data_IF_686448294851
#
_entry.id   IF_686448294851
#
_cell.length_a   1.000
_cell.length_b   1.000
_cell.length_c   1.000
_cell.angle_alpha   90.00
_cell.angle_beta   90.00
_cell.angle_gamma   90.00
#
_symmetry.space_group_name_H-M   'P 1'
#
loop_
_entity.id
_entity.type
_entity.pdbx_description
1 polymer ?
#
# COMPACT_ATOMS: atom_id res chain seq x y z
N UNK A 1 -32.16 0.97 -13.17
CA UNK A 1 -31.15 1.03 -12.53
C UNK A 1 -30.14 1.30 -13.08
N UNK A 2 -29.72 0.90 -14.23
CA UNK A 2 -28.58 1.30 -14.78
C UNK A 2 -28.02 2.75 -15.11
N UNK A 3 -29.14 3.90 -15.28
CA UNK A 3 -28.96 5.04 -15.11
C UNK A 3 -28.55 6.24 -13.62
N UNK A 4 -28.70 4.98 -12.99
CA UNK A 4 -28.46 5.66 -11.56
C UNK A 4 -27.06 5.42 -11.35
N UNK A 5 -26.86 4.07 -11.74
CA UNK A 5 -25.65 3.41 -11.61
C UNK A 5 -24.34 4.47 -12.17
N UNK A 6 -24.53 4.49 -13.47
CA UNK A 6 -23.89 5.60 -14.44
C UNK A 6 -23.79 7.48 -14.08
N UNK A 7 -24.64 7.59 -13.52
CA UNK A 7 -24.86 8.86 -12.47
C UNK A 7 -24.58 8.93 -11.10
N UNK A 8 -24.36 7.97 -10.43
CA UNK A 8 -23.66 7.97 -9.32
C UNK A 8 -21.57 7.52 -9.60
N UNK A 9 -21.57 6.37 -10.68
CA UNK A 9 -20.23 6.61 -10.98
C UNK A 9 -19.66 7.83 -11.70
N UNK A 10 -20.41 8.30 -11.86
CA UNK A 10 -19.98 10.09 -12.86
C UNK A 10 -20.02 10.75 -11.30
N UNK A 11 -20.79 11.11 -10.67
CA UNK A 11 -20.77 11.33 -9.44
C UNK A 11 -19.68 11.75 -8.74
N UNK A 12 -18.82 10.36 -8.36
CA UNK A 12 -18.10 9.72 -7.76
C UNK A 12 -17.16 9.12 -8.62
N UNK A 13 -16.64 9.46 -9.91
CA UNK A 13 -15.60 9.58 -10.14
C UNK A 13 -14.53 9.26 -10.23
N UNK A 14 -13.48 9.85 -8.86
CA UNK A 14 -12.73 10.46 -8.57
C UNK A 14 -12.56 8.77 -7.71
N UNK A 15 -13.16 8.24 -6.94
CA UNK A 15 -12.95 7.24 -6.50
C UNK A 15 -12.72 5.73 -7.03
N UNK A 16 -13.25 6.24 -8.00
CA UNK A 16 -13.42 4.82 -9.32
C UNK A 16 -12.39 4.78 -10.07
N UNK A 17 -11.57 6.10 -10.02
CA UNK A 17 -10.54 5.90 -11.26
C UNK A 17 -9.69 5.61 -10.27
N UNK A 18 -9.34 6.32 -9.20
CA UNK A 18 -8.12 5.94 -8.06
C UNK A 18 -8.17 3.77 -8.33
N UNK A 19 -9.33 3.46 -7.64
CA UNK A 19 -9.61 1.70 -7.81
C UNK A 19 -8.85 1.40 -9.15
N UNK A 20 -9.51 1.86 -10.23
CA UNK A 20 -9.02 1.07 -11.59
C UNK A 20 -6.81 1.45 -11.48
N UNK A 21 -6.73 2.63 -11.34
CA UNK A 21 -5.45 3.07 -11.13
C UNK A 21 -4.22 2.20 -10.47
N UNK A 22 -4.90 2.17 -9.18
CA UNK A 22 -3.96 0.87 -8.32
C UNK A 22 -4.06 -0.53 -8.99
N UNK A 23 -5.39 -1.07 -9.14
CA UNK A 23 -5.71 -2.03 -10.06
C UNK A 23 -4.82 -2.34 -10.99
N UNK A 24 -4.36 -1.46 -12.11
CA UNK A 24 -3.33 -1.42 -12.89
C UNK A 24 -1.83 -1.69 -12.50
N UNK A 25 -1.60 -0.88 -11.47
CA UNK A 25 -0.19 -0.85 -10.95
C UNK A 25 -0.21 -2.30 -10.36
N UNK A 26 -1.37 -3.10 -9.62
CA UNK A 26 -1.24 -4.19 -9.51
C UNK A 26 -0.66 -5.41 -10.23
N UNK A 27 -1.79 -5.40 -11.28
CA UNK A 27 -1.84 -5.84 -12.54
C UNK A 27 -0.75 -6.12 -13.27
N UNK A 28 0.06 -4.70 -13.50
CA UNK A 28 1.62 -4.53 -13.95
C UNK A 28 2.45 -5.01 -12.76
N UNK A 29 3.07 -4.91 -11.58
CA UNK A 29 3.79 -5.71 -10.86
C UNK A 29 3.63 -7.67 -11.07
N UNK A 30 2.21 -7.66 -11.04
CA UNK A 30 1.80 -9.51 -11.45
C UNK A 30 2.26 -9.76 -12.38
N UNK A 31 2.13 -8.81 -13.83
CA UNK A 31 2.13 -8.78 -14.98
C UNK A 31 3.62 -9.14 -14.98
N UNK A 32 4.64 -8.21 -14.57
CA UNK A 32 5.90 -8.60 -15.07
C UNK A 32 6.74 -9.86 -14.48
N UNK A 33 6.08 -10.27 -13.10
CA UNK A 33 6.75 -11.17 -12.66
C UNK A 33 6.21 -13.06 -13.80
N UNK A 34 4.53 -12.59 -13.70
CA UNK A 34 4.24 -14.16 -14.86
C UNK A 34 4.90 -13.79 -16.68
N UNK A 35 5.43 -12.58 -16.94
CA UNK A 35 6.14 -12.54 -18.33
C UNK A 35 7.25 -13.13 -17.74
N UNK A 36 7.98 -12.93 -16.89
CA UNK A 36 9.23 -13.76 -16.37
C UNK A 36 9.13 -15.40 -16.68
N UNK A 37 8.09 -15.74 -15.62
CA UNK A 37 7.71 -17.76 -15.80
C UNK A 37 7.37 -17.89 -17.23
N UNK A 38 6.87 -17.28 -18.39
CA UNK A 38 6.25 -17.14 -19.36
C UNK A 38 7.69 -17.45 -20.18
N UNK A 39 8.21 -16.65 -20.21
CA UNK A 39 9.33 -16.54 -21.20
C UNK A 39 10.32 -17.95 -20.90
N UNK A 40 10.54 -18.17 -19.20
CA UNK A 40 11.11 -19.39 -19.06
C UNK A 40 9.96 -20.74 -19.87
N UNK A 41 9.30 -20.39 -19.95
CA UNK A 41 8.51 -21.60 -20.32
C UNK A 41 8.46 -21.84 -22.28
N UNK A 42 8.85 -20.47 -22.59
CA UNK A 42 9.52 -20.82 -24.22
C UNK A 42 10.66 -21.13 -24.17
N UNK A 43 11.68 -20.67 -23.28
CA UNK A 43 13.10 -20.63 -23.73
C UNK A 43 13.52 -21.99 -23.13
N UNK A 44 12.93 -22.71 -22.53
CA UNK A 44 12.37 -24.47 -22.31
C UNK A 44 13.17 -24.33 -20.64
N UNK A 45 13.43 -26.06 -20.53
CA UNK A 45 13.88 -26.42 -19.28
C UNK A 45 14.98 -25.70 -18.58
N UNK A 46 16.07 -25.58 -19.47
CA UNK A 46 17.33 -24.98 -18.87
C UNK A 46 17.15 -23.49 -17.93
N UNK A 47 16.01 -22.88 -18.80
CA UNK A 47 15.94 -21.61 -18.28
C UNK A 47 14.64 -21.24 -17.09
N UNK A 48 14.04 -22.21 -17.46
CA UNK A 48 12.42 -22.53 -16.66
C UNK A 48 13.34 -22.12 -15.35
N UNK A 49 13.67 -23.06 -14.43
CA UNK A 49 14.05 -23.04 -12.70
C UNK A 49 14.30 -21.25 -12.47
N UNK A 50 15.70 -21.02 -13.23
CA UNK A 50 16.14 -19.60 -12.78
C UNK A 50 14.70 -18.42 -12.83
N UNK A 51 14.37 -18.67 -14.02
CA UNK A 51 12.64 -17.73 -13.82
C UNK A 51 11.86 -17.90 -13.15
N UNK A 52 11.45 -19.30 -13.05
CA UNK A 52 10.76 -19.66 -12.17
C UNK A 52 11.30 -19.00 -10.65
N UNK A 53 12.19 -19.16 -10.15
CA UNK A 53 13.20 -18.38 -8.91
C UNK A 53 12.68 -17.17 -9.02
N UNK A 54 13.13 -16.32 -10.14
CA UNK A 54 12.44 -15.11 -9.89
C UNK A 54 11.38 -14.64 -10.13
N UNK A 55 10.28 -14.90 -10.73
CA UNK A 55 9.04 -15.19 -10.31
C UNK A 55 8.49 -14.99 -8.89
N UNK A 56 8.92 -15.88 -8.91
CA UNK A 56 8.75 -16.16 -6.92
C UNK A 56 9.13 -15.27 -6.19
N UNK A 57 10.52 -14.63 -6.31
CA UNK A 57 11.08 -13.43 -5.82
C UNK A 57 10.13 -11.89 -5.75
N UNK A 58 9.78 -12.26 -7.00
CA UNK A 58 9.16 -10.65 -7.36
C UNK A 58 7.55 -10.85 -6.76
N UNK A 59 6.74 -11.68 -6.70
CA UNK A 59 5.66 -12.22 -6.14
C UNK A 59 5.95 -11.97 -4.98
N UNK A 60 6.41 -12.95 -4.21
CA UNK A 60 6.76 -12.38 -2.93
C UNK A 60 7.14 -10.91 -2.41
N UNK A 61 7.46 -10.28 -2.73
CA UNK A 61 7.72 -8.82 -2.31
C UNK A 61 6.24 -7.81 -2.76
N UNK A 62 5.55 -8.13 -4.46
CA UNK A 62 4.64 -7.34 -5.23
C UNK A 62 3.66 -7.37 -4.21
N UNK A 63 3.28 -9.17 -4.22
CA UNK A 63 1.95 -9.42 -3.86
C UNK A 63 1.68 -9.10 -2.18
N UNK A 64 2.38 -9.08 -1.07
CA UNK A 64 1.59 -7.93 -0.51
C UNK A 64 1.12 -6.78 -0.23
N UNK A 65 2.23 -6.01 -1.24
CA UNK A 65 1.80 -4.86 -1.34
C UNK A 65 0.36 -4.76 -2.33
N UNK A 66 0.40 -5.40 -2.89
CA UNK A 66 -0.81 -5.39 -4.00
C UNK A 66 -2.00 -5.31 -2.91
N UNK A 67 -1.76 -6.48 -2.54
CA UNK A 67 -3.17 -7.07 -1.67
C UNK A 67 -3.24 -5.80 -0.52
N UNK A 68 -2.36 -5.11 0.38
CA UNK A 68 -2.25 -4.09 1.50
C UNK A 68 -3.06 -2.71 0.95
N UNK A 69 -2.45 -2.45 -0.22
CA UNK A 69 -2.54 -1.26 -0.79
C UNK A 69 -4.19 -1.48 -1.46
N UNK A 70 -4.28 -1.95 -2.34
CA UNK A 70 -5.34 -2.31 -3.43
C UNK A 70 -6.66 -2.60 -2.19
N UNK A 71 -6.52 -3.19 -1.08
CA UNK A 71 -7.64 -3.49 0.00
C UNK A 71 -8.21 -2.43 0.88
N UNK A 72 -6.71 -1.25 0.83
CA UNK A 72 -6.62 -0.01 1.63
C UNK A 72 -7.54 0.70 0.76
N UNK A 73 -7.34 0.90 -0.61
CA UNK A 73 -7.79 1.88 -1.53
C UNK A 73 -9.32 1.42 -2.19
N UNK A 74 -9.52 0.49 -1.96
CA UNK A 74 -10.64 -0.43 -2.70
C UNK A 74 -11.91 0.46 -0.87
N UNK A 75 -11.21 -0.16 -0.09
CA UNK A 75 -12.17 0.42 0.84
C UNK A 75 -12.26 1.36 1.30
N UNK A 76 -11.57 2.46 0.91
CA UNK A 76 -11.65 3.96 0.83
C UNK A 76 -12.51 4.40 -0.20
N UNK A 77 -12.57 3.99 -1.48
CA UNK A 77 -13.39 3.96 -2.22
C UNK A 77 -14.73 4.06 -2.05
N UNK A 78 -15.27 2.95 -1.66
CA UNK A 78 -16.40 2.56 -1.24
C UNK A 78 -17.23 3.12 0.18
N UNK A 79 -15.84 3.58 0.48
CA UNK A 79 -16.61 4.26 2.10
C UNK A 79 -16.77 5.48 1.73
N UNK A 80 -16.01 6.28 1.24
CA UNK A 80 -16.33 7.50 0.35
C UNK A 80 -17.76 7.52 -0.68
N UNK A 81 -17.96 6.30 -1.08
CA UNK A 81 -19.40 6.08 -1.78
C UNK A 81 -20.65 5.78 -0.64
N UNK A 82 -20.38 5.99 0.37
CA UNK A 82 -21.80 5.18 1.29
C UNK A 82 -22.38 6.18 1.66
N UNK A 83 -22.42 7.96 1.18
CA UNK A 83 -23.78 8.25 0.89
C UNK A 83 -24.62 8.28 -0.38
N UNK A 84 -24.34 7.93 -0.85
CA UNK A 84 -24.69 8.10 -2.34
C UNK A 84 -25.50 6.79 -2.76
N UNK A 85 -24.89 5.81 -2.00
CA UNK A 85 -25.69 4.20 -2.02
C UNK A 85 -27.24 4.37 -0.87
N UNK A 86 -26.57 5.15 0.66
CA UNK A 86 -28.19 5.63 1.60
C UNK A 86 -28.68 6.11 0.64
N UNK A 87 -28.53 7.11 -0.07
CA UNK A 87 -29.98 7.85 -0.65
C UNK A 87 -30.53 6.20 -1.48
N UNK A 88 -29.70 6.08 -2.38
CA UNK A 88 -30.39 4.43 -3.06
C UNK A 88 -31.54 3.31 -1.77
N UNK A 89 -31.26 3.68 -0.67
CA UNK A 89 -31.67 2.67 0.08
C UNK A 89 -32.89 3.77 0.58
N UNK A 90 -33.09 4.80 0.90
CA UNK A 90 -34.00 5.71 0.81
C UNK A 90 -34.73 5.60 0.09
N UNK A 91 -34.60 5.39 -1.36
CA UNK A 91 -35.69 5.27 -2.11
C UNK A 91 -35.83 3.97 -2.53
N UNK A 92 -35.77 2.80 -1.23
CA UNK A 92 -36.40 1.47 -1.54
C UNK A 92 -35.35 0.59 -1.88
N UNK A 93 -34.09 0.79 -2.48
CA UNK A 93 -32.99 -0.63 -3.00
C UNK A 93 -33.00 -0.85 -1.56
N UNK A 94 -33.00 -2.40 -2.43
CA UNK A 94 -33.21 -3.30 -1.06
C UNK A 94 -31.14 -3.29 -0.54
N UNK A 95 -30.70 -3.61 0.37
CA UNK A 95 -29.74 -3.89 1.19
C UNK A 95 -28.46 -5.05 0.32
N UNK A 96 -28.99 -6.10 -0.25
CA UNK A 96 -28.03 -7.01 -1.20
C UNK A 96 -28.31 -6.29 -2.39
N UNK A 97 -29.03 -5.57 -3.10
CA UNK A 97 -28.94 -5.28 -4.53
C UNK A 97 -28.03 -3.69 -4.17
N UNK A 98 -27.67 -3.20 -3.19
CA UNK A 98 -26.65 -2.31 -3.05
C UNK A 98 -25.95 -2.69 -2.86
N UNK A 99 -25.77 -3.89 -2.10
CA UNK A 99 -23.83 -4.75 -1.98
C UNK A 99 -23.74 -5.39 -3.21
N UNK A 100 -24.54 -5.88 -4.28
CA UNK A 100 -24.35 -6.94 -5.57
C UNK A 100 -24.21 -5.37 -6.82
N UNK A 101 -24.53 -4.12 -6.48
CA UNK A 101 -23.83 -3.14 -7.47
C UNK A 101 -22.54 -2.84 -7.00
N UNK A 102 -22.44 -2.40 -5.98
CA UNK A 102 -21.17 -2.26 -5.26
C UNK A 102 -19.76 -3.52 -5.95
N UNK A 103 -19.80 -4.37 -5.45
CA UNK A 103 -19.84 -5.29 -5.87
C UNK A 103 -19.40 -5.70 -7.58
N UNK A 104 -20.29 -5.30 -8.59
CA UNK A 104 -20.52 -5.32 -10.12
C UNK A 104 -19.40 -4.59 -10.20
N UNK A 105 -19.74 -2.94 -9.75
CA UNK A 105 -18.38 -1.82 -9.77
C UNK A 105 -17.09 -1.78 -9.79
N UNK A 106 -16.55 -2.99 -8.37
CA UNK A 106 -15.40 -3.05 -8.16
C UNK A 106 -14.71 -4.43 -9.32
N UNK A 107 -16.16 -5.48 -9.64
CA UNK A 107 -15.12 -6.25 -10.85
C UNK A 107 -15.25 -5.62 -11.74
N UNK A 108 -15.77 -4.47 -12.59
CA UNK A 108 -15.38 -3.70 -13.68
C UNK A 108 -14.12 -2.62 -13.69
N UNK A 109 -14.03 -2.13 -12.36
CA UNK A 109 -13.16 -1.56 -11.96
C UNK A 109 -11.62 -2.72 -12.22
N UNK A 110 -11.59 -3.35 -11.50
CA UNK A 110 -10.79 -4.52 -11.36
C UNK A 110 -10.21 -5.03 -12.95
N UNK A 111 -11.25 -5.65 -13.68
CA UNK A 111 -11.28 -5.88 -14.98
C UNK A 111 -10.44 -4.44 -16.00
N UNK A 112 -11.12 -3.50 -15.80
CA UNK A 112 -9.94 -2.48 -16.30
C UNK A 112 -8.68 -2.18 -16.49
N UNK A 113 -8.63 -2.07 -14.79
CA UNK A 113 -7.78 -1.63 -14.04
C UNK A 113 -6.67 -3.00 -14.47
N UNK A 114 -6.76 -4.16 -14.73
CA UNK A 114 -6.51 -5.55 -15.18
C UNK A 114 -5.75 -5.44 -16.43
N UNK A 115 -6.91 -5.36 -17.01
CA UNK A 115 -6.50 -4.95 -18.61
C UNK A 115 -5.75 -4.01 -19.03
N UNK A 116 -5.53 -2.41 -18.50
CA UNK A 116 -4.98 -1.62 -18.54
C UNK A 116 -3.30 -1.76 -18.04
N UNK A 117 -3.45 -2.69 -16.98
CA UNK A 117 -2.17 -2.70 -16.23
C UNK A 117 -1.62 -4.13 -17.21
N UNK A 118 -1.78 -4.89 -17.67
CA UNK A 118 -1.59 -5.75 -18.84
C UNK A 118 -0.82 -4.96 -20.04
N UNK A 119 -2.10 -4.17 -20.64
CA UNK A 119 -1.02 -3.29 -21.54
C UNK A 119 0.18 -3.01 -21.64
N UNK A 120 -0.42 -2.09 -19.72
CA UNK A 120 1.01 -1.54 -19.40
C UNK A 120 2.57 -2.77 -19.68
N UNK A 121 2.14 -3.77 -19.14
CA UNK A 121 3.00 -5.26 -18.77
C UNK A 121 3.86 -5.28 -20.21
N UNK A 122 3.57 -5.11 -21.00
CA UNK A 122 4.10 -5.69 -22.78
C UNK A 122 4.52 -4.58 -22.95
N UNK A 123 4.69 -3.22 -22.93
CA UNK A 123 5.36 -2.35 -22.88
C UNK A 123 6.88 -2.29 -21.71
N UNK A 124 6.72 -2.81 -20.55
CA UNK A 124 7.90 -2.47 -19.60
C UNK A 124 8.49 -3.30 -19.26
N UNK A 125 7.63 -4.99 -19.31
CA UNK A 125 8.31 -6.14 -19.31
C UNK A 125 9.58 -6.38 -19.73
N UNK A 126 9.58 -5.89 -20.80
CA UNK A 126 10.82 -6.56 -21.97
C UNK A 126 12.13 -5.34 -21.33
N UNK A 127 12.59 -4.13 -21.41
CA UNK A 127 13.32 -3.36 -20.79
C UNK A 127 13.70 -3.94 -19.48
N UNK A 128 12.68 -3.63 -19.01
CA UNK A 128 12.75 -4.12 -17.25
C UNK A 128 13.23 -5.61 -16.97
N UNK A 129 12.91 -6.70 -17.26
CA UNK A 129 13.73 -7.83 -17.05
C UNK A 129 15.06 -7.78 -17.70
N UNK A 130 15.40 -7.35 -18.89
CA UNK A 130 16.79 -7.00 -20.09
C UNK A 130 17.21 -6.52 -18.96
N UNK A 131 17.05 -5.22 -18.31
CA UNK A 131 17.91 -4.43 -17.63
C UNK A 131 18.25 -5.06 -16.63
N UNK A 132 17.26 -6.13 -15.80
CA UNK A 132 17.96 -7.14 -14.58
C UNK A 132 19.14 -8.31 -14.80
N UNK A 133 18.89 -8.17 -16.29
CA UNK A 133 20.21 -9.60 -16.43
C UNK A 133 21.05 -8.93 -17.06
N UNK A 134 21.46 -7.25 -17.35
CA UNK A 134 22.30 -6.96 -18.48
C UNK A 134 23.50 -7.29 -17.73
N UNK A 135 23.91 -7.22 -16.29
CA UNK A 135 24.92 -7.44 -15.69
C UNK A 135 25.15 -8.68 -14.71
N UNK A 136 24.64 -9.96 -15.43
CA UNK A 136 24.63 -10.95 -14.96
C UNK A 136 25.56 -12.10 -15.82
N UNK A 137 26.29 -12.86 -15.19
CA UNK A 137 27.11 -13.67 -16.22
C UNK A 137 25.78 -15.31 -16.53
N UNK A 138 24.87 -14.77 -17.52
CA UNK A 138 24.50 -15.73 -18.19
C UNK A 138 23.56 -15.20 -19.41
N UNK A 139 23.05 -16.50 -20.62
CA UNK A 139 22.53 -16.19 -21.75
C UNK A 139 21.40 -15.35 -21.41
N UNK A 140 20.90 -15.51 -19.93
CA UNK A 140 19.84 -14.71 -20.23
C UNK A 140 19.17 -13.25 -20.74
N UNK A 141 20.28 -12.69 -20.68
CA UNK A 141 19.51 -10.68 -20.93
C UNK A 141 19.91 -11.55 -22.87
N UNK A 142 20.04 -12.51 -23.39
CA UNK A 142 19.60 -12.61 -25.44
C UNK A 142 18.37 -12.80 -25.16
N UNK A 143 17.46 -13.59 -23.86
CA UNK A 143 16.35 -14.35 -24.41
C UNK A 143 15.29 -13.07 -24.64
N UNK A 144 14.50 -13.61 -25.77
CA UNK A 144 13.53 -12.53 -25.76
C UNK A 144 12.12 -12.33 -24.76
N UNK A 145 12.16 -11.81 -24.42
CA UNK A 145 11.20 -11.42 -22.91
C UNK A 145 9.65 -11.85 -24.01
N UNK A 146 8.49 -12.92 -23.23
CA UNK A 146 7.80 -13.05 -23.84
C UNK A 146 6.40 -12.76 -22.91
N UNK A 147 5.13 -11.75 -23.20
CA UNK A 147 4.49 -11.07 -22.49
C UNK A 147 2.99 -11.77 -23.36
N UNK A 148 2.85 -12.45 -22.85
CA UNK A 148 1.82 -13.37 -24.04
C UNK A 148 0.52 -13.78 -23.11
N UNK A 149 -0.52 -14.68 -23.67
CA UNK A 149 -1.86 -15.16 -22.95
C UNK A 149 -2.02 -15.90 -21.74
N UNK A 150 -0.73 -16.22 -21.39
CA UNK A 150 -0.41 -16.61 -19.53
C UNK A 150 -0.35 -15.84 -18.50
N UNK A 151 0.42 -14.61 -19.20
CA UNK A 151 0.32 -13.40 -18.60
C UNK A 151 -0.95 -12.87 -18.41
N UNK A 152 -1.88 -12.25 -19.29
CA UNK A 152 -2.88 -11.99 -19.63
C UNK A 152 -3.95 -12.64 -18.36
N UNK A 153 -3.98 -14.13 -18.84
CA UNK A 153 -4.86 -15.05 -18.48
C UNK A 153 -4.70 -14.84 -16.61
N UNK A 154 -3.42 -14.67 -16.16
CA UNK A 154 -3.24 -14.86 -14.58
C UNK A 154 -2.91 -13.26 -14.03
N UNK A 155 -2.62 -11.93 -14.71
CA UNK A 155 -2.99 -11.32 -14.01
C UNK A 155 -4.06 -10.29 -13.79
N UNK A 156 -5.00 -10.28 -15.12
CA UNK A 156 -6.16 -10.20 -15.31
C UNK A 156 -7.01 -9.96 -13.79
N UNK A 157 -6.99 -11.70 -13.94
CA UNK A 157 -8.15 -12.64 -12.66
C UNK A 157 -7.16 -12.23 -11.44
N UNK A 158 -6.19 -12.42 -11.08
CA UNK A 158 -5.20 -11.89 -10.02
C UNK A 158 -5.86 -10.63 -9.66
N UNK A 159 -5.46 -9.79 -10.54
CA UNK A 159 -6.09 -8.19 -9.93
C UNK A 159 -7.99 -7.99 -9.75
N UNK A 160 -8.81 -8.79 -10.40
CA UNK A 160 -9.79 -8.73 -10.01
C UNK A 160 -10.30 -9.54 -9.00
N UNK A 161 -9.81 -10.86 -8.66
CA UNK A 161 -9.91 -10.75 -6.62
C UNK A 161 -9.26 -10.23 -5.87
N UNK A 162 -7.94 -9.65 -6.15
CA UNK A 162 -7.72 -8.57 -5.33
C UNK A 162 -8.24 -7.38 -4.75
N UNK A 163 -9.39 -6.58 -6.17
CA UNK A 163 -9.93 -5.55 -5.81
C UNK A 163 -11.42 -6.05 -5.17
N UNK A 164 -11.90 -7.46 -5.52
CA UNK A 164 -12.93 -7.77 -4.95
C UNK A 164 -12.96 -8.04 -3.38
N UNK A 165 -11.84 -9.01 -3.39
CA UNK A 165 -11.03 -9.42 -1.80
C UNK A 165 -11.36 -8.00 -0.82
N UNK A 166 -10.75 -6.81 -1.30
CA UNK A 166 -10.33 -5.81 -0.77
C UNK A 166 -11.72 -5.02 -0.19
N UNK A 167 -12.81 -5.07 -1.94
CA UNK A 167 -14.27 -4.32 -1.44
C UNK A 167 -15.11 -5.21 -0.45
N UNK A 168 -15.10 -6.60 -0.62
CA UNK A 168 -15.87 -6.98 -0.14
C UNK A 168 -17.02 -7.09 1.47
N UNK A 169 -15.74 -7.00 2.24
CA UNK A 169 -16.31 -6.25 3.43
C UNK A 169 -16.77 -5.17 3.58
N UNK A 170 -16.43 -4.28 2.36
CA UNK A 170 -16.93 -2.74 2.62
C UNK A 170 -17.83 -2.88 1.47
N UNK A 171 -18.44 -3.64 0.80
CA UNK A 171 -19.95 -3.79 -0.48
C UNK A 171 -20.90 -4.00 1.03
N UNK A 172 -20.64 -5.30 1.54
CA UNK A 172 -21.28 -5.51 2.70
C UNK A 172 -21.59 -4.55 3.82
N UNK A 173 -21.14 -3.90 4.32
CA UNK A 173 -21.18 -3.35 5.10
C UNK A 173 -22.14 -1.90 4.34
N UNK A 174 -21.90 -1.47 3.13
CA UNK A 174 -22.45 -0.46 3.09
C UNK A 174 -24.26 -0.65 2.66
N UNK A 175 -24.41 -2.22 2.25
CA UNK A 175 -26.05 -2.80 2.24
C UNK A 175 -26.45 -3.10 3.37
N UNK A 176 -25.88 -2.89 4.44
CA UNK A 176 -26.25 -2.93 6.05
C UNK A 176 -26.18 -2.06 7.26
N UNK A 177 -25.54 -0.66 6.47
CA UNK A 177 -25.33 0.59 7.16
C UNK A 177 -26.91 1.60 7.30
N UNK A 178 -27.57 1.63 8.08
CA UNK A 178 -29.00 2.31 7.90
C UNK A 178 -28.66 3.51 7.83
N UNK A 179 -29.65 4.09 6.52
CA UNK A 179 -29.82 5.04 5.84
C UNK A 179 -29.78 6.55 5.98
N UNK A 180 -30.15 6.57 7.80
CA UNK A 180 -30.14 7.83 8.54
C UNK A 180 -29.00 7.64 9.17
N UNK A 181 -28.16 6.53 9.35
CA UNK A 181 -27.05 6.58 10.05
C UNK A 181 -25.59 7.10 9.34
N UNK A 182 -25.94 6.82 7.60
CA UNK A 182 -25.39 7.22 7.16
C UNK A 182 -25.88 8.65 6.33
N UNK A 183 -26.43 9.02 6.83
CA UNK A 183 -26.62 10.68 5.96
C UNK A 183 -26.58 11.34 7.49
N UNK A 184 -26.48 11.19 9.06
CA UNK A 184 -26.10 12.02 9.73
C UNK A 184 -24.79 11.69 9.82
N UNK A 185 -23.50 13.19 9.92
CA UNK A 185 -22.32 12.57 10.03
C UNK A 185 -21.96 11.22 11.21
N UNK A 186 -21.32 10.78 10.54
CA UNK A 186 -21.32 9.14 10.84
C UNK A 186 -20.27 9.35 12.18
N UNK A 187 -20.59 9.27 13.83
CA UNK A 187 -20.07 9.26 14.76
C UNK A 187 -19.21 7.91 14.13
N UNK A 188 -17.98 8.56 14.75
CA UNK A 188 -16.47 7.17 13.56
C UNK A 188 -16.63 5.96 15.12
N UNK A 189 -17.49 4.97 15.00
CA UNK A 189 -17.96 3.97 15.81
C UNK A 189 -15.91 3.40 15.95
N UNK A 190 -15.42 3.81 16.55
CA UNK A 190 -13.94 2.47 16.88
C UNK A 190 -13.77 1.22 16.45
N UNK A 191 -13.35 1.08 14.99
CA UNK A 191 -13.53 -0.16 14.72
C UNK A 191 -12.53 -1.49 15.56
N UNK A 192 -13.48 -2.16 16.59
CA UNK A 192 -12.99 -2.74 17.22
C UNK A 192 -12.67 -4.36 16.58
N UNK A 193 -11.20 -5.06 16.42
CA UNK A 193 -10.57 -6.06 16.44
C UNK A 193 -11.89 -6.98 16.50
N UNK A 194 -11.87 -7.93 15.10
CA UNK A 194 -13.01 -9.09 15.30
C UNK A 194 -12.31 -9.81 15.86
N UNK A 195 -12.51 -10.82 16.24
CA UNK A 195 -12.11 -12.67 16.60
C UNK A 195 -11.32 -12.96 15.43
N UNK A 196 -12.14 -13.59 14.37
CA UNK A 196 -11.10 -13.74 13.10
C UNK A 196 -10.02 -13.23 12.88
N UNK A 197 -10.15 -11.78 12.43
CA UNK A 197 -8.67 -10.97 12.53
C UNK A 197 -7.73 -11.11 14.13
N UNK A 198 -7.82 -11.60 14.66
CA UNK A 198 -7.38 -12.27 15.56
C UNK A 198 -6.58 -13.85 15.44
N UNK A 199 -7.60 -14.73 14.75
CA UNK A 199 -7.29 -15.92 14.27
C UNK A 199 -5.83 -15.60 12.90
N UNK A 200 -6.59 -14.77 11.88
CA UNK A 200 -5.51 -14.08 11.08
C UNK A 200 -4.18 -13.84 11.62
N UNK A 201 -4.52 -13.15 12.20
CA UNK A 201 -2.99 -12.52 13.27
C UNK A 201 -2.03 -13.40 13.69
N UNK A 202 -2.82 -14.32 14.54
CA UNK A 202 -2.17 -15.67 15.14
C UNK A 202 -1.72 -16.54 14.21
N UNK A 203 -2.43 -16.71 13.31
CA UNK A 203 -1.48 -17.72 12.01
C UNK A 203 -0.56 -16.88 11.48
N UNK A 204 -0.33 -15.81 11.16
CA UNK A 204 0.58 -14.80 10.43
C UNK A 204 1.58 -14.79 11.53
N UNK A 205 1.37 -14.10 13.16
CA UNK A 205 2.78 -14.94 13.91
C UNK A 205 3.27 -16.58 13.94
N UNK A 206 2.42 -17.37 14.02
CA UNK A 206 2.55 -18.72 13.44
C UNK A 206 3.39 -18.84 12.65
N UNK A 207 3.28 -18.29 11.31
CA UNK A 207 3.86 -18.66 10.24
C UNK A 207 5.11 -17.93 10.37
N UNK A 208 5.05 -16.83 10.33
CA UNK A 208 6.60 -16.01 10.83
C UNK A 208 7.42 -16.66 11.61
N UNK A 209 6.96 -16.97 13.04
CA UNK A 209 7.54 -17.69 13.80
C UNK A 209 8.28 -19.29 13.19
N UNK A 210 7.43 -19.70 12.49
CA UNK A 210 8.15 -21.05 11.71
C UNK A 210 9.34 -20.57 10.32
N UNK A 211 8.78 -19.20 10.10
CA UNK A 211 9.85 -19.09 8.73
C UNK A 211 11.20 -18.69 9.86
N UNK A 212 11.03 -17.52 10.89
CA UNK A 212 12.28 -17.64 11.38
C UNK A 212 12.87 -18.49 12.07
N UNK A 213 12.18 -19.79 12.57
CA UNK A 213 12.90 -20.70 12.61
C UNK A 213 13.37 -21.56 11.84
N UNK A 214 13.12 -21.20 10.81
CA UNK A 214 14.01 -21.77 9.31
C UNK A 214 15.40 -20.87 9.09
N UNK A 215 15.45 -19.75 9.21
CA UNK A 215 16.27 -18.92 8.81
C UNK A 215 17.34 -18.73 10.09
N UNK A 216 17.47 -19.19 11.46
CA UNK A 216 17.58 -19.70 12.23
C UNK A 216 18.26 -20.73 11.97
N UNK A 217 18.04 -22.09 11.46
CA UNK A 217 18.46 -23.37 11.34
C UNK A 217 19.04 -23.25 9.61
N UNK A 218 19.10 -22.55 9.22
CA UNK A 218 20.12 -22.32 8.48
C UNK A 218 21.73 -22.56 8.76
N UNK A 219 22.12 -23.70 7.96
CA UNK A 219 23.38 -23.87 8.10
C UNK A 219 24.48 -23.15 7.61
N UNK A 220 24.29 -22.35 6.49
CA UNK A 220 24.96 -22.14 5.14
C UNK A 220 24.61 -20.70 5.21
N UNK A 221 25.49 -19.62 4.79
CA UNK A 221 25.52 -18.24 4.78
C UNK A 221 24.91 -18.60 3.22
N UNK A 222 24.54 -19.26 2.17
CA UNK A 222 24.15 -19.26 0.97
C UNK A 222 22.36 -19.13 1.35
N UNK A 223 22.20 -20.27 2.09
CA UNK A 223 20.84 -20.63 2.82
C UNK A 223 20.12 -19.74 3.39
N UNK A 224 21.11 -18.44 4.08
CA UNK A 224 20.48 -17.55 4.32
C UNK A 224 20.46 -16.64 3.70
N UNK A 225 21.30 -16.39 2.64
CA UNK A 225 21.43 -15.06 1.64
C UNK A 225 19.87 -15.54 0.87
N UNK A 226 19.29 -16.69 0.59
CA UNK A 226 18.23 -17.17 -0.22
C UNK A 226 16.90 -17.01 0.61
N UNK A 227 16.71 -17.33 2.18
CA UNK A 227 15.80 -16.82 2.49
C UNK A 227 15.34 -15.17 3.10
N UNK A 228 16.85 -14.65 4.06
CA UNK A 228 16.48 -13.68 4.44
C UNK A 228 16.12 -12.46 3.68
N UNK A 229 16.17 -12.04 2.09
CA UNK A 229 15.33 -10.95 1.63
C UNK A 229 13.69 -11.28 1.92
N UNK A 230 13.18 -12.00 2.09
CA UNK A 230 11.87 -12.31 3.16
C UNK A 230 11.78 -11.88 4.34
N UNK A 231 12.49 -11.74 5.21
CA UNK A 231 12.37 -11.26 6.46
C UNK A 231 11.76 -9.97 6.63
N UNK A 232 12.13 -8.44 5.62
CA UNK A 232 11.15 -7.42 5.50
C UNK A 232 9.98 -7.87 5.34
N UNK A 233 9.35 -8.72 4.58
CA UNK A 233 8.56 -8.97 3.63
C UNK A 233 7.21 -8.95 5.14
N UNK A 234 8.10 -10.64 5.40
CA UNK A 234 7.34 -11.29 6.52
C UNK A 234 6.54 -10.60 7.28
N UNK A 235 7.33 -9.46 8.55
CA UNK A 235 7.82 -8.46 9.34
C UNK A 235 6.35 -7.47 8.73
N UNK A 236 6.28 -7.17 7.48
CA UNK A 236 5.58 -6.06 6.86
C UNK A 236 4.29 -6.80 6.76
N UNK A 237 4.03 -8.07 6.74
CA UNK A 237 2.31 -8.26 6.03
C UNK A 237 2.14 -8.60 7.95
N UNK A 238 2.84 -8.60 8.67
CA UNK A 238 2.14 -9.30 10.39
C UNK A 238 1.77 -8.00 10.83
N UNK A 239 2.49 -6.49 10.61
CA UNK A 239 2.42 -5.16 10.91
C UNK A 239 0.81 -4.64 10.07
N UNK A 240 0.88 -4.72 8.83
CA UNK A 240 -0.59 -4.62 7.80
C UNK A 240 -1.61 -5.95 8.61
N UNK A 241 -1.30 -7.11 9.48
CA UNK A 241 -3.04 -7.69 9.69
C UNK A 241 -2.90 -6.90 11.00
N UNK A 242 -2.25 -6.71 11.72
CA UNK A 242 -2.08 -6.04 12.95
C UNK A 242 -2.44 -4.22 12.76
N UNK A 243 -2.75 -3.95 11.84
CA UNK A 243 -3.02 -2.38 11.93
C UNK A 243 -3.70 -1.92 12.35
N UNK A 244 -5.14 -2.72 12.34
CA UNK A 244 -6.19 -2.15 13.00
C UNK A 244 -6.12 -1.40 15.06
N UNK A 245 -5.07 -2.27 15.42
CA UNK A 245 -4.69 -1.87 16.51
C UNK A 245 -3.15 -1.38 16.35
N UNK A 246 -2.18 -1.61 15.82
CA UNK A 246 -1.04 -0.91 15.97
C UNK A 246 -0.81 0.14 15.12
N UNK A 247 -1.57 0.80 13.93
CA UNK A 247 -1.96 2.04 13.96
C UNK A 247 -2.31 3.17 14.85
N UNK A 248 -3.32 2.81 15.38
CA UNK A 248 -4.12 3.82 16.17
C UNK A 248 -3.08 3.93 17.60
N UNK A 249 -2.61 2.72 17.81
CA UNK A 249 -1.47 3.15 18.76
C UNK A 249 -0.31 3.51 18.84
N UNK A 250 0.07 3.72 17.98
CA UNK A 250 1.88 4.27 17.10
C UNK A 250 1.38 5.74 17.21
N UNK A 251 0.22 5.92 16.06
CA UNK A 251 -0.71 6.86 15.77
C UNK A 251 -0.83 7.86 17.03
N UNK A 252 -1.24 7.17 18.38
CA UNK A 252 -1.38 7.39 19.19
C UNK A 252 0.07 8.23 20.42
N UNK A 253 0.73 7.33 20.61
CA UNK A 253 2.15 7.13 21.33
C UNK A 253 2.55 8.14 20.95
N UNK A 254 3.38 8.33 19.62
CA UNK A 254 4.24 9.84 19.19
C UNK A 254 3.57 10.76 19.31
N UNK A 255 1.94 11.20 18.72
CA UNK A 255 0.87 12.06 19.02
C UNK A 255 1.09 12.86 20.30
N UNK A 256 1.38 11.68 20.93
CA UNK A 256 1.40 12.05 22.54
C UNK A 256 2.30 13.21 22.94
N UNK A 257 3.50 12.69 22.83
CA UNK A 257 4.67 13.52 22.76
C UNK A 257 4.58 15.05 22.59
N UNK A 258 3.53 15.66 21.75
CA UNK A 258 3.59 16.73 21.38
C UNK A 258 2.57 17.27 22.27
N UNK A 259 2.46 18.25 23.51
CA UNK A 259 1.53 18.54 24.05
C UNK A 259 -0.45 19.31 23.06
N UNK A 260 -1.16 19.04 23.57
CA UNK A 260 -2.38 19.24 23.05
C UNK A 260 -2.73 20.84 22.79
N UNK A 261 -1.91 21.48 24.03
CA UNK A 261 -2.09 23.34 24.20
C UNK A 261 -1.22 23.55 23.00
N UNK A 262 0.12 22.88 22.61
CA UNK A 262 1.19 23.88 22.05
C UNK A 262 0.75 24.45 20.43
N UNK A 263 -0.18 24.16 19.60
CA UNK A 263 -0.76 25.21 18.92
C UNK A 263 -2.54 24.48 18.65
N UNK A 264 -3.79 25.55 18.52
CA UNK A 264 -4.93 24.83 17.98
C UNK A 264 -4.54 23.77 16.32
N UNK A 265 -4.06 24.42 15.80
CA UNK A 265 -3.91 23.90 14.45
C UNK A 265 -3.17 22.66 14.43
N UNK A 266 -2.44 22.19 15.47
CA UNK A 266 -2.14 21.05 15.56
C UNK A 266 -2.92 20.06 16.55
N UNK A 267 -3.42 20.93 17.67
CA UNK A 267 -4.98 20.39 18.34
C UNK A 267 -6.16 19.51 17.43
N UNK A 268 -6.14 20.09 16.44
CA UNK A 268 -7.10 20.09 15.26
C UNK A 268 -6.69 19.08 14.40
N UNK A 269 -5.42 18.60 14.11
CA UNK A 269 -4.57 17.71 13.28
C UNK A 269 -4.73 16.57 13.95
N UNK A 270 -4.44 16.38 15.46
CA UNK A 270 -4.05 15.35 15.97
C UNK A 270 -5.39 14.38 16.50
N UNK A 271 -6.66 15.64 16.33
CA UNK A 271 -7.96 15.40 16.30
C UNK A 271 -8.63 14.29 15.36
N UNK A 272 -8.57 14.81 14.49
CA UNK A 272 -9.22 14.74 12.83
C UNK A 272 -8.26 12.87 12.51
N UNK A 273 -6.96 13.12 12.44
CA UNK A 273 -6.36 11.93 12.35
C UNK A 273 -6.25 10.89 13.44
N UNK A 274 -7.15 10.91 14.33
CA UNK A 274 -7.56 9.65 15.37
C UNK A 274 -8.97 9.69 15.07
N UNK A 275 -9.84 10.80 14.88
CA UNK A 275 -11.21 10.28 14.47
C UNK A 275 -11.52 9.74 13.16
N UNK A 276 -10.69 9.86 12.13
CA UNK A 276 -11.03 9.25 10.90
C UNK A 276 -9.77 7.80 10.84
N UNK A 277 -9.61 7.56 11.48
CA UNK A 277 -8.94 6.01 11.80
C UNK A 277 -9.15 5.41 10.42
N UNK A 278 -9.73 5.27 9.74
CA UNK A 278 -10.37 4.26 8.66
C UNK A 278 -9.79 4.81 7.18
N UNK A 279 -10.02 6.06 7.53
CA UNK A 279 -9.00 6.79 6.31
C UNK A 279 -7.46 7.00 6.52
N UNK A 280 -7.12 7.32 7.73
CA UNK A 280 -5.98 7.10 8.41
C UNK A 280 -4.88 5.80 7.58
N UNK A 281 -5.39 4.76 7.98
CA UNK A 281 -4.77 3.56 7.77
C UNK A 281 -5.05 3.44 6.34
N UNK A 282 -5.87 4.32 5.95
CA UNK A 282 -5.90 4.18 3.77
C UNK A 282 -4.38 4.94 3.59
N UNK A 283 -4.21 6.29 4.27
CA UNK A 283 -2.92 7.06 3.66
C UNK A 283 -1.44 6.12 4.44
N UNK A 284 -1.84 5.47 5.51
CA UNK A 284 -0.23 4.94 6.21
C UNK A 284 -0.23 3.74 5.50
N UNK A 285 -1.20 2.92 5.42
CA UNK A 285 -0.66 1.52 4.84
C UNK A 285 0.26 1.43 3.64
N UNK A 286 -0.18 2.21 2.35
CA UNK A 286 1.10 2.47 1.38
C UNK A 286 2.41 2.70 1.35
N UNK A 287 2.28 4.28 2.14
CA UNK A 287 3.81 4.54 2.73
C UNK A 287 4.29 3.46 3.30
N UNK A 288 3.92 2.64 4.60
CA UNK A 288 4.25 2.03 5.44
C UNK A 288 5.00 0.55 4.71
N UNK A 289 3.97 0.41 3.42
CA UNK A 289 4.18 -1.09 2.56
C UNK A 289 5.57 -0.57 2.00
N UNK A 290 5.76 0.53 1.15
CA UNK A 290 6.78 0.68 0.39
C UNK A 290 8.10 0.46 1.17
N UNK A 291 8.37 1.91 2.30
CA UNK A 291 8.87 2.00 2.94
C UNK A 291 9.77 0.78 3.62
N UNK A 292 8.61 0.19 4.60
CA UNK A 292 9.47 -1.45 4.78
C UNK A 292 10.03 -2.09 3.93
N UNK A 293 10.07 -2.63 2.58
CA UNK A 293 10.27 -3.34 1.93
C UNK A 293 11.26 -2.93 1.64
N UNK A 294 11.09 -2.09 0.84
CA UNK A 294 12.33 -1.17 -0.15
C UNK A 294 13.77 -1.34 1.23
N UNK A 295 13.29 -0.39 2.46
CA UNK A 295 14.34 -0.25 3.64
C UNK A 295 14.40 -1.28 3.71
N UNK A 296 14.03 -1.89 3.92
CA UNK A 296 13.90 -3.67 4.48
C UNK A 296 14.97 -4.64 3.73
N UNK A 297 15.03 -4.16 2.73
CA UNK A 297 16.44 -5.42 1.48
C UNK A 297 17.53 -4.36 2.10
N UNK A 298 17.33 -3.18 1.58
CA UNK A 298 18.79 -2.64 1.70
C UNK A 298 19.50 -2.38 2.88
N UNK A 299 18.30 -3.12 4.26
CA UNK A 299 18.90 -3.43 5.20
C UNK A 299 19.60 -4.18 5.62
N UNK A 300 18.73 -5.43 5.00
CA UNK A 300 19.28 -6.98 4.96
C UNK A 300 20.45 -6.69 4.19
N UNK A 301 20.77 -6.18 2.82
CA UNK A 301 21.93 -6.50 2.12
C UNK A 301 23.20 -5.55 3.07
N UNK A 302 22.75 -4.47 3.48
CA UNK A 302 23.98 -3.83 4.35
C UNK A 302 24.51 -4.56 5.89
N UNK A 303 23.54 -5.29 6.40
CA UNK A 303 23.72 -6.61 7.19
C UNK A 303 24.51 -7.50 6.44
N UNK A 304 24.35 -8.06 5.80
CA UNK A 304 24.67 -8.90 5.25
C UNK A 304 26.43 -8.75 4.56
N UNK A 305 26.45 -7.59 3.90
CA UNK A 305 27.75 -7.28 3.70
C UNK A 305 28.60 -6.92 4.72
N UNK A 306 28.02 -6.16 6.12
CA UNK A 306 28.44 -5.86 6.91
C UNK A 306 29.86 -7.52 7.80
N UNK A 307 28.43 -7.99 7.93
CA UNK A 307 28.82 -9.44 8.53
C UNK A 307 29.95 -10.36 7.18
N UNK A 308 29.79 -10.48 6.44
CA UNK A 308 30.55 -11.06 5.24
C UNK A 308 32.12 -10.24 5.07
N UNK A 309 32.18 -8.94 5.15
CA UNK A 309 33.35 -8.43 5.29
C UNK A 309 33.89 -8.54 6.55
N UNK A 310 33.22 -8.53 7.66
CA UNK A 310 33.91 -8.63 8.93
C UNK A 310 34.57 -10.35 9.35
N UNK A 311 33.75 -11.33 8.17
CA UNK A 311 34.49 -12.78 8.27
C UNK A 311 35.60 -13.00 7.36
N UNK A 312 35.86 -11.38 6.63
CA UNK A 312 37.03 -11.56 5.16
C UNK A 312 36.68 -11.94 4.22
N UNK A 313 35.26 -12.12 3.67
CA UNK A 313 34.49 -12.81 2.63
C UNK A 313 34.18 -10.98 1.67
N UNK A 314 34.32 -11.49 0.13
CA UNK A 314 33.77 -10.72 -0.58
C UNK A 314 32.06 -10.16 0.23
N UNK A 315 31.80 -8.58 0.07
CA UNK A 315 30.24 -8.06 0.61
C UNK A 315 29.53 -8.88 -0.41
N UNK A 316 28.15 -8.49 0.06
CA UNK A 316 27.34 -8.02 -0.97
C UNK A 316 26.66 -6.95 -1.36
N UNK A 317 26.77 -6.84 -2.67
CA UNK A 317 26.41 -5.37 -3.16
C UNK A 317 24.54 -5.89 -4.13
N UNK A 318 23.54 -5.06 -4.18
CA UNK A 318 22.83 -5.59 -4.54
C UNK A 318 22.53 -4.59 -5.91
N UNK A 319 22.64 -5.08 -7.32
CA UNK A 319 22.44 -4.53 -8.79
C UNK A 319 21.06 -3.87 -8.57
N UNK A 320 21.43 -2.49 -9.07
CA UNK A 320 19.97 -1.67 -9.22
C UNK A 320 19.12 -1.85 -9.69
N UNK A 321 19.17 -2.52 -11.20
CA UNK A 321 18.10 -3.01 -12.04
C UNK A 321 17.85 -4.44 -11.42
N UNK A 322 18.00 -5.26 -10.50
CA UNK A 322 17.71 -6.28 -9.89
C UNK A 322 16.53 -5.59 -8.82
N UNK A 323 17.17 -5.15 -8.12
CA UNK A 323 16.53 -4.34 -6.98
C UNK A 323 15.41 -3.58 -7.34
N UNK A 324 15.23 -2.92 -8.92
CA UNK A 324 13.64 -2.81 -9.74
C UNK A 324 13.26 -3.63 -9.94
N UNK A 325 13.55 -4.20 -10.61
CA UNK A 325 12.84 -6.01 -10.98
C UNK A 325 11.97 -6.49 -9.81
N UNK A 326 12.65 -6.64 -8.31
CA UNK A 326 12.41 -7.07 -7.21
C UNK A 326 11.29 -6.32 -6.41
N UNK A 327 11.47 -5.28 -6.61
CA UNK A 327 10.57 -4.07 -5.48
C UNK A 327 9.96 -3.02 -6.26
N UNK A 328 10.34 -3.12 -7.32
CA UNK A 328 9.32 -1.84 -8.39
C UNK A 328 8.25 -2.10 -7.83
N UNK A 329 7.38 -3.09 -8.42
CA UNK A 329 6.28 -3.36 -7.45
C UNK A 329 5.74 -2.63 -7.00
N UNK A 330 6.08 -2.83 -5.73
CA UNK A 330 5.89 -2.07 -4.28
C UNK A 330 6.19 -0.79 -4.08
N UNK A 331 7.07 -0.35 -5.00
CA UNK A 331 7.27 0.98 -5.05
C UNK A 331 6.62 1.60 -5.81
N UNK A 332 6.51 1.10 -6.60
CA UNK A 332 5.15 1.70 -7.79
C UNK A 332 3.25 1.93 -6.70
N UNK A 333 2.97 0.88 -6.39
CA UNK A 333 1.83 0.71 -5.50
C UNK A 333 2.10 1.65 -4.16
N UNK A 334 3.02 2.00 -3.54
CA UNK A 334 3.24 2.81 -2.86
C UNK A 334 3.15 4.03 -2.93
N UNK A 335 3.39 4.60 -3.69
CA UNK A 335 3.59 5.87 -4.75
C UNK A 335 2.37 6.48 -5.60
N UNK A 336 2.05 5.43 -5.97
CA UNK A 336 0.26 5.90 -6.59
C UNK A 336 -0.64 5.28 -5.79
N UNK A 337 -0.83 4.80 -4.39
CA UNK A 337 -1.71 4.56 -3.37
C UNK A 337 -1.82 5.65 -2.85
N UNK A 338 -0.38 6.14 -2.28
CA UNK A 338 -0.69 7.35 -1.77
C UNK A 338 -1.45 8.84 -2.80
N UNK A 339 -0.86 8.67 -3.65
CA UNK A 339 -1.25 9.36 -4.37
C UNK A 339 -2.95 9.57 -4.78
N UNK A 340 -3.30 8.37 -4.80
CA UNK A 340 -4.85 7.94 -4.99
C UNK A 340 -5.91 8.14 -3.98
N UNK A 341 -4.72 7.82 -2.74
CA UNK A 341 -5.85 8.52 -1.55
C UNK A 341 -5.83 9.90 -1.40
N UNK A 342 -4.86 10.53 -2.18
CA UNK A 342 -4.97 11.77 -1.52
C UNK A 342 -6.16 12.67 -2.84
N UNK A 343 -5.72 11.91 -4.11
CA UNK A 343 -6.70 12.64 -5.16
C UNK A 343 -8.13 12.21 -4.55
N UNK A 344 -8.66 11.05 -4.04
CA UNK A 344 -9.88 10.41 -3.30
C UNK A 344 -10.28 11.42 -1.89
N UNK A 345 -9.15 11.66 -1.57
CA UNK A 345 -9.40 13.01 -0.25
C UNK A 345 -9.72 13.67 -0.42
N UNK A 346 -9.55 14.97 -2.02
CA UNK A 346 -9.30 16.38 -1.95
C UNK A 346 -10.99 16.99 -2.13
N UNK A 347 -12.07 15.90 -2.03
CA UNK A 347 -12.90 16.13 -2.38
C UNK A 347 -13.89 16.66 -0.52
N UNK A 348 -13.80 15.55 0.53
CA UNK A 348 -13.73 15.43 1.60
C UNK A 348 -13.17 16.48 2.35
N UNK A 349 -11.69 16.59 2.24
CA UNK A 349 -11.07 17.84 2.69
C UNK A 349 -11.49 19.44 2.31
N UNK A 350 -12.31 19.25 1.09
CA UNK A 350 -12.72 20.93 0.91
C UNK A 350 -14.03 21.26 1.85
N UNK A 351 -14.71 20.49 1.77
CA UNK A 351 -16.16 20.35 3.00
C UNK A 351 -15.98 20.20 4.49
N UNK A 352 -14.54 19.70 4.90
CA UNK A 352 -13.89 19.86 6.24
C UNK A 352 -13.21 20.94 6.15
N UNK A 353 -12.87 21.73 6.05
CA UNK A 353 -11.84 22.86 5.51
C UNK A 353 -13.14 24.18 5.30
N UNK A 354 -14.29 24.04 4.25
CA UNK A 354 -15.08 24.71 4.58
C UNK A 354 -16.19 25.27 6.02
N UNK A 355 -16.31 23.93 6.55
CA UNK A 355 -16.52 24.12 7.77
C UNK A 355 -15.80 24.54 8.86
N UNK A 356 -14.62 24.10 9.10
CA UNK A 356 -13.62 25.03 9.97
C UNK A 356 -13.66 26.54 9.47
N UNK A 357 -13.76 27.30 8.31
CA UNK A 357 -13.98 28.44 7.71
C UNK A 357 -15.11 29.01 8.64
N UNK A 358 -16.15 28.55 8.11
CA UNK A 358 -17.63 28.97 8.99
C UNK A 358 -17.36 28.88 10.33
N UNK A 359 -16.33 27.65 10.99
CA UNK A 359 -16.54 28.30 12.43
C UNK A 359 -15.53 29.86 12.65
N UNK A 360 -15.00 30.60 12.07
CA UNK A 360 -14.40 31.45 12.21
C UNK A 360 -13.02 31.23 12.40
N UNK A 361 -12.10 29.67 11.64
CA UNK A 361 -10.75 29.60 11.56
C UNK A 361 -10.35 30.31 11.09
N UNK A 362 -9.26 30.94 11.41
CA UNK A 362 -8.29 31.89 10.30
C UNK A 362 -7.28 30.91 9.21
N UNK A 363 -7.75 31.53 7.54
CA UNK A 363 -6.72 30.46 6.19
C UNK A 363 -5.64 29.44 7.07
N UNK A 364 -4.84 30.25 7.98
CA UNK A 364 -3.46 29.71 8.50
C UNK A 364 -3.45 28.68 9.02
N UNK A 365 -4.82 28.69 9.95
CA UNK A 365 -5.01 27.46 11.03
C UNK A 365 -5.88 26.48 9.89
N UNK A 366 -6.09 27.21 9.05
CA UNK A 366 -7.06 25.58 8.38
C UNK A 366 -5.84 25.05 7.86
N UNK A 367 -4.95 25.67 6.46
CA UNK A 367 -3.55 25.78 6.03
C UNK A 367 -2.74 24.47 7.02
N UNK A 368 -2.32 25.04 7.91
CA UNK A 368 -1.59 24.32 9.04
C UNK A 368 -2.12 23.24 9.56
N UNK A 369 -3.58 22.82 9.52
CA UNK A 369 -4.06 21.90 10.20
C UNK A 369 -3.92 20.60 9.10
N UNK A 370 -4.01 20.88 7.88
CA UNK A 370 -3.70 20.21 6.80
C UNK A 370 -2.45 19.78 6.69
N UNK A 371 -1.40 20.38 6.67
CA UNK A 371 -0.11 20.29 7.17
C UNK A 371 0.37 19.67 8.32
N UNK A 372 0.28 19.68 9.47
CA UNK A 372 -0.10 18.55 10.96
C UNK A 372 -0.89 17.07 10.73
N UNK A 373 -1.90 17.31 9.77
CA UNK A 373 -2.85 15.74 9.03
C UNK A 373 -1.32 15.18 8.18
N UNK A 374 -1.44 15.53 7.27
CA UNK A 374 -0.17 14.80 6.11
C UNK A 374 0.71 14.57 7.04
N UNK A 375 1.82 15.15 8.24
CA UNK A 375 3.16 14.84 8.62
C UNK A 375 2.74 13.72 9.88
N UNK A 376 1.52 13.88 10.27
CA UNK A 376 0.97 13.01 11.52
C UNK A 376 0.92 11.38 10.29
N UNK A 377 0.38 10.88 9.41
CA UNK A 377 0.01 9.86 8.90
C UNK A 377 1.85 9.95 8.04
N UNK A 378 2.58 10.54 7.22
CA UNK A 378 3.86 10.27 7.22
C UNK A 378 4.42 10.14 8.22
N UNK A 379 4.59 10.54 9.38
CA UNK A 379 5.39 10.24 10.21
C UNK A 379 4.80 8.70 11.09
N UNK A 380 4.00 8.25 10.83
CA UNK A 380 3.41 7.52 11.53
C UNK A 380 3.95 6.02 10.77
N UNK A 381 3.42 6.17 9.41
CA UNK A 381 4.18 5.16 8.59
C UNK A 381 5.44 4.87 8.57
N UNK A 382 6.47 6.10 8.85
CA UNK A 382 7.94 5.93 8.84
C UNK A 382 8.62 5.31 10.37
N UNK A 383 7.69 5.64 11.38
CA UNK A 383 7.83 4.59 12.22
C UNK A 383 7.75 3.48 12.49
N UNK A 384 6.86 3.10 11.74
CA UNK A 384 6.24 1.71 11.77
C UNK A 384 7.10 1.44 10.32
N UNK A 385 7.32 1.69 9.54
CA UNK A 385 8.68 1.21 8.42
C UNK A 385 9.99 1.00 8.84
N UNK A 386 10.24 2.14 10.06
CA UNK A 386 11.91 2.09 10.96
C UNK A 386 11.70 0.81 11.98
N UNK A 387 10.41 0.24 12.69
CA UNK A 387 10.60 -0.77 13.68
C UNK A 387 10.76 -1.66 12.57
N UNK A 388 10.10 -2.09 11.09
CA UNK A 388 10.62 -3.46 10.43
C UNK A 388 11.73 -3.33 10.01
N UNK A 389 12.77 -2.10 10.01
CA UNK A 389 13.88 -2.13 9.22
C UNK A 389 15.29 -2.81 10.94
N UNK A 390 14.51 -2.39 11.76
CA UNK A 390 15.38 -2.60 12.97
C UNK A 390 15.45 -4.25 13.33
N UNK A 391 14.25 -4.43 13.34
CA UNK A 391 14.12 -6.01 13.55
C UNK A 391 14.96 -6.92 12.41
N UNK A 392 14.27 -6.09 11.12
CA UNK A 392 15.14 -7.20 10.10
C UNK A 392 16.73 -7.29 10.25
N UNK A 393 17.53 -5.88 10.69
CA UNK A 393 18.42 -6.09 10.74
C UNK A 393 19.03 -6.99 12.30
N UNK A 394 18.21 -6.64 12.97
CA UNK A 394 18.75 -7.77 14.40
C UNK A 394 18.16 -9.22 14.31
N UNK A 395 17.64 -9.27 13.29
CA UNK A 395 17.05 -10.94 13.37
C UNK A 395 18.19 -11.57 12.55
N UNK A 396 18.45 -10.53 11.13
CA UNK A 396 19.22 -11.31 10.24
C UNK A 396 20.55 -11.31 11.04
N UNK A 397 21.17 -10.28 11.54
CA UNK A 397 22.50 -10.35 11.91
C UNK A 397 22.32 -11.26 13.20
N UNK A 398 21.36 -11.20 13.79
CA UNK A 398 21.46 -12.37 14.85
C UNK A 398 21.35 -13.98 14.57
N UNK A 399 21.08 -14.11 13.07
CA UNK A 399 21.07 -15.08 12.32
C UNK A 399 22.52 -15.40 11.59
N UNK A 400 22.90 -14.67 11.34
CA UNK A 400 24.37 -14.31 10.77
C UNK A 400 25.58 -14.96 11.67
N UNK A 401 25.55 -14.23 13.15
CA UNK A 401 25.90 -14.56 14.40
C UNK A 401 26.19 -16.33 14.44
N UNK A 402 25.90 -16.72 14.25
CA UNK A 402 25.13 -18.34 14.36
C UNK A 402 26.31 -19.11 13.49
N UNK A 403 26.64 -18.32 12.08
CA UNK A 403 28.01 -18.83 11.25
C UNK A 403 29.45 -18.02 10.62
N UNK A 404 28.93 -17.06 11.57
CA UNK A 404 30.23 -16.50 11.53
C UNK A 404 30.14 -14.93 12.76
N UNK A 405 30.39 -13.80 11.95
CA UNK A 405 30.46 -11.83 13.22
C UNK A 405 29.13 -12.16 12.03
N UNK A 406 28.18 -11.37 13.25
CA UNK A 406 26.62 -11.23 12.75
C UNK A 406 26.70 -9.51 13.06
N UNK A 407 26.74 -8.52 12.73
CA UNK A 407 27.06 -7.22 12.49
C UNK A 407 25.37 -7.02 11.74
N UNK A 408 24.24 -6.20 12.75
CA UNK A 408 22.86 -5.68 12.13
C UNK A 408 23.40 -4.17 12.00
N UNK A 409 23.00 -4.12 10.52
CA UNK A 409 23.18 -2.69 10.31
C UNK A 409 22.00 -1.72 9.42
N UNK A 410 21.10 -0.92 9.90
CA UNK A 410 20.18 -0.42 9.37
C UNK A 410 20.30 0.25 8.12
N UNK A 411 19.94 0.59 7.02
CA UNK A 411 20.14 1.26 5.65
C UNK A 411 18.92 2.10 5.62
N UNK A 412 18.37 3.14 6.41
CA UNK A 412 17.38 3.92 6.07
C UNK A 412 17.13 4.48 4.82
N UNK A 413 18.04 4.95 4.55
CA UNK A 413 18.43 5.76 3.19
C UNK A 413 17.43 5.81 2.28
N UNK A 414 17.15 4.90 1.30
CA UNK A 414 16.24 4.82 0.37
C UNK A 414 14.59 4.22 1.16
N UNK A 415 14.64 4.04 2.24
CA UNK A 415 13.14 4.01 3.22
C UNK A 415 13.00 5.97 3.14
N UNK A 416 13.61 6.40 3.89
CA UNK A 416 13.68 8.56 3.71
C UNK A 416 13.48 8.54 2.80
N UNK A 417 14.45 8.53 1.20
CA UNK A 417 13.95 8.73 0.26
C UNK A 417 12.51 9.06 -0.05
N UNK A 418 12.08 7.77 0.03
CA UNK A 418 10.51 7.28 -0.36
C UNK A 418 9.35 7.88 0.55
N UNK A 419 9.74 7.68 1.84
CA UNK A 419 8.68 8.77 2.68
C UNK A 419 9.10 10.08 2.85
N UNK A 420 9.86 10.71 2.38
CA UNK A 420 10.13 12.13 1.82
C UNK A 420 9.33 12.02 0.51
N UNK A 421 9.32 11.81 -0.21
CA UNK A 421 8.95 11.64 -1.18
C UNK A 421 7.20 11.25 -1.16
N UNK A 422 6.72 10.85 -0.61
CA UNK A 422 5.61 10.79 0.04
C UNK A 422 5.16 11.68 0.76
N UNK A 423 5.62 12.23 1.72
CA UNK A 423 5.63 13.79 2.40
C UNK A 423 5.20 14.79 1.53
N UNK A 424 6.59 15.17 0.70
CA UNK A 424 5.95 15.92 -0.56
C UNK A 424 4.78 15.95 -0.97
N UNK A 425 4.91 14.93 -1.78
CA UNK A 425 2.88 14.63 -2.16
C UNK A 425 2.11 14.42 -1.50
N UNK A 426 2.07 13.65 -0.44
CA UNK A 426 0.80 14.52 0.91
C UNK A 426 0.87 15.98 0.83
N UNK A 427 1.93 16.63 1.23
CA UNK A 427 1.57 18.22 1.27
C UNK A 427 1.31 18.83 0.14
N UNK A 428 1.84 18.15 -0.81
CA UNK A 428 1.42 19.28 -2.25
C UNK A 428 0.07 18.76 -2.50
N UNK A 429 -0.56 17.86 -2.26
CA UNK A 429 -2.03 17.06 -2.37
C UNK A 429 -3.03 17.52 -1.73
N UNK A 430 -2.57 17.94 0.01
CA UNK A 430 -3.20 18.81 0.94
C UNK A 430 -2.96 20.16 0.72
N UNK A 431 -2.09 20.81 0.29
CA UNK A 431 -1.81 22.35 0.41
C UNK A 431 -2.58 22.93 -0.83
N UNK A 432 -2.13 22.31 -1.64
CA UNK A 432 -2.53 22.80 -3.26
C UNK A 432 -4.12 22.79 -3.28
N UNK A 433 -4.69 21.99 -3.14
CA UNK A 433 -6.80 22.61 -3.17
C UNK A 433 -7.02 23.83 -1.84
N UNK A 434 -6.38 23.69 -1.09
CA UNK A 434 -6.46 24.80 0.13
C UNK A 434 -6.13 26.23 -0.50
N UNK A 435 -5.15 25.94 -1.28
CA UNK A 435 -4.34 27.34 -1.78
C UNK A 435 -5.47 28.11 -3.25
N UNK A 436 -5.90 27.05 -4.38
CA UNK A 436 -6.73 27.05 -4.95
C UNK A 436 -8.21 27.77 -4.52
N UNK A 437 -8.73 26.94 -3.60
CA UNK A 437 -9.92 26.95 -2.89
C UNK A 437 -10.05 28.11 -1.94
N UNK A 438 -8.81 29.17 -1.85
CA UNK A 438 -8.47 30.49 -0.85
C UNK A 438 -9.06 31.62 -1.98
N UNK A 439 -9.41 30.99 -3.23
CA UNK A 439 -9.54 32.27 -4.38
C UNK A 439 -11.59 32.60 -4.22
N UNK A 440 -11.88 31.40 -3.86
CA UNK A 440 -13.35 31.20 -4.16
C UNK A 440 -13.77 32.04 -2.91
N UNK A 441 -15.51 32.72 -2.98
CA UNK A 441 -16.19 33.23 -2.10
C UNK A 441 -16.86 32.30 -1.04
N UNK A 442 -17.17 32.01 -0.24
CA UNK A 442 -17.52 31.22 1.13
C UNK A 442 -18.63 30.74 0.92
N UNK A 443 -19.35 31.72 0.23
CA UNK A 443 -20.62 30.84 -0.19
C UNK A 443 -20.50 30.12 -1.46
N UNK A 444 -20.16 29.89 -2.37
CA UNK A 444 -19.76 29.06 -3.41
C UNK A 444 -18.77 27.59 -2.63
N UNK A 445 -18.05 27.58 -1.62
CA UNK A 445 -17.93 26.63 -0.88
C UNK A 445 -18.79 25.73 -0.13
N UNK A 446 -20.13 26.76 0.31
CA UNK A 446 -20.95 25.98 1.19
C UNK A 446 -21.96 25.42 0.02
N UNK A 447 -22.02 25.74 -1.11
CA UNK A 447 -23.06 25.49 -1.80
C UNK A 447 -22.56 24.37 -2.70
N UNK A 448 -21.47 24.12 -2.86
CA UNK A 448 -21.39 22.71 -3.50
C UNK A 448 -20.92 21.16 -2.47
N UNK A 449 -21.24 21.56 -0.90
CA UNK A 449 -21.39 20.41 0.04
C UNK A 449 -23.11 19.83 -0.14
#
# INVERSE_FOLDING_TARGET
MTRLVFAELRAGWASWVGVVFVAAVASLACGVAISLLETGIHAGPKYLEGFSGGTGAILMFSAPAAIAVTAAITRLAVDLSLPGYARWQLAGVGPVQTAGVVLAQLFVAGLVGGALGFGATTLVAGPVIHSAFADGSGEYAAIPVVTGPLTAGVAIPATVVLVLLGGLRAARAAGRTPALAALREPEARAKRMRWWRWLLLAAAVAGAAWFFSAVFQARTTTELLMTAPLTPVILAVVVVLAGPVVYPFVLRAWTGLVPARASTSWHLARHQARYHLGRSTASITPLFVGASLLGGLFTMSATFDASLRAAGERGVTLGIAQVALMIGGPVLLAAVGAAVVIFMSNRTQGSEQALLRASGAARGVVLATAVWQAVIHVVTAALLAAAVLVATALIDGAALARLGPGIPVVAPGFALALVGVGLALTLAATVLPVLARSRDPLVAGLAAV
#
